data_IF_396471914980
#
_entry.id   IF_396471914980
#
_cell.length_a   1.000
_cell.length_b   1.000
_cell.length_c   1.000
_cell.angle_alpha   90.00
_cell.angle_beta   90.00
_cell.angle_gamma   90.00
#
_symmetry.space_group_name_H-M   'P 1'
#
loop_
_entity.id
_entity.type
_entity.pdbx_description
1 polymer ?
#
# COMPACT_ATOMS: atom_id res chain seq x y z
N UNK A 1 -45.10 -16.39 36.57
CA UNK A 1 -44.39 -15.88 34.97
C UNK A 1 -43.24 -16.52 35.08
N UNK A 2 -42.51 -17.60 34.55
CA UNK A 2 -41.19 -18.47 34.71
C UNK A 2 -40.63 -17.66 32.81
N UNK A 3 -40.05 -16.98 32.70
CA UNK A 3 -39.08 -16.90 31.62
C UNK A 3 -37.96 -17.41 31.69
N UNK A 4 -37.73 -18.58 30.46
CA UNK A 4 -36.58 -19.71 30.61
C UNK A 4 -35.46 -18.48 29.79
N UNK A 5 -34.10 -18.80 29.52
CA UNK A 5 -33.10 -18.58 29.81
C UNK A 5 -32.72 -19.56 28.60
N UNK A 6 -32.60 -19.34 27.09
CA UNK A 6 -32.43 -19.78 25.85
C UNK A 6 -31.05 -19.59 25.84
N UNK A 7 -30.21 -20.94 26.08
CA UNK A 7 -28.77 -20.81 25.48
C UNK A 7 -28.48 -20.68 24.13
N UNK A 8 -28.07 -19.46 23.55
CA UNK A 8 -27.90 -19.78 22.05
C UNK A 8 -26.58 -20.86 21.97
N UNK A 9 -26.05 -20.98 21.01
CA UNK A 9 -25.21 -21.56 20.38
C UNK A 9 -23.95 -21.12 20.42
N UNK A 10 -22.78 -21.54 21.20
CA UNK A 10 -21.20 -21.50 21.01
C UNK A 10 -20.83 -21.52 19.85
N UNK A 11 -20.34 -20.45 19.39
CA UNK A 11 -19.86 -20.41 18.25
C UNK A 11 -18.06 -21.15 18.16
N UNK A 12 -18.59 -22.53 17.57
CA UNK A 12 -17.18 -23.34 17.40
C UNK A 12 -15.75 -22.70 16.77
N UNK A 13 -15.03 -22.92 16.90
CA UNK A 13 -13.88 -22.21 16.32
C UNK A 13 -13.12 -23.18 15.44
N UNK A 14 -13.50 -22.77 13.95
CA UNK A 14 -12.98 -23.59 12.53
C UNK A 14 -11.56 -24.22 12.80
N UNK A 15 -11.36 -25.19 13.10
CA UNK A 15 -10.14 -25.90 13.04
C UNK A 15 -9.70 -26.45 11.60
N UNK A 16 -8.85 -25.52 10.85
CA UNK A 16 -8.50 -25.31 9.77
C UNK A 16 -6.75 -26.57 9.60
N UNK A 17 -7.10 -27.99 9.10
CA UNK A 17 -6.01 -28.81 9.30
C UNK A 17 -5.38 -28.81 7.66
N UNK A 18 -4.06 -28.61 7.80
CA UNK A 18 -3.51 -27.97 6.70
C UNK A 18 -2.62 -29.28 6.51
N UNK A 19 -2.42 -29.57 5.23
CA UNK A 19 -1.85 -30.90 4.88
C UNK A 19 -1.19 -30.41 3.62
N UNK A 20 0.11 -30.66 4.00
CA UNK A 20 1.00 -29.87 2.44
C UNK A 20 1.06 -31.78 1.75
N UNK A 21 1.15 -31.12 0.25
CA UNK A 21 1.39 -32.08 -0.70
C UNK A 21 1.96 -31.36 -1.64
N UNK A 22 3.21 -31.77 -1.99
CA UNK A 22 4.38 -30.86 -2.83
C UNK A 22 4.42 -31.97 -3.91
N UNK A 23 4.50 -31.57 -5.17
CA UNK A 23 4.49 -32.44 -6.02
C UNK A 23 5.28 -31.37 -7.28
N UNK A 24 6.33 -31.25 -7.34
CA UNK A 24 7.30 -30.85 -8.30
C UNK A 24 6.60 -31.90 -9.66
N UNK A 25 6.49 -30.36 -11.04
CA UNK A 25 6.60 -31.43 -12.19
C UNK A 25 7.34 -29.67 -12.67
N UNK A 26 9.08 -29.74 -12.95
CA UNK A 26 9.35 -28.66 -13.76
C UNK A 26 8.57 -28.91 -15.37
N UNK A 27 8.09 -27.97 -15.87
CA UNK A 27 8.28 -27.25 -17.35
C UNK A 27 9.29 -25.62 -17.63
N UNK A 28 10.10 -26.22 -18.37
CA UNK A 28 10.95 -25.56 -19.23
C UNK A 28 10.47 -24.68 -19.91
N UNK A 29 10.23 -23.39 -19.71
CA UNK A 29 9.88 -22.31 -21.10
C UNK A 29 11.43 -22.07 -21.26
N UNK A 30 11.51 -22.21 -22.80
CA UNK A 30 12.75 -21.71 -23.29
C UNK A 30 12.38 -20.16 -23.23
N UNK A 31 13.79 -19.28 -22.92
CA UNK A 31 14.69 -18.41 -22.92
C UNK A 31 14.19 -18.07 -24.31
N UNK A 32 13.00 -16.67 -25.30
CA UNK A 32 13.44 -16.29 -26.46
C UNK A 32 14.60 -15.54 -26.13
N UNK A 33 15.85 -15.75 -26.57
CA UNK A 33 16.86 -14.16 -26.67
C UNK A 33 16.22 -13.22 -27.78
N UNK A 34 16.08 -12.02 -27.44
CA UNK A 34 16.02 -10.91 -28.27
C UNK A 34 17.41 -10.42 -28.93
N UNK A 35 17.50 -10.70 -30.43
CA UNK A 35 18.72 -10.38 -30.34
C UNK A 35 18.90 -8.71 -30.81
N UNK A 36 19.86 -8.32 -29.78
CA UNK A 36 20.37 -6.44 -29.68
C UNK A 36 21.09 -6.76 -31.25
N UNK A 37 20.59 -5.65 -32.06
CA UNK A 37 20.98 -5.52 -33.65
C UNK A 37 22.05 -4.18 -33.00
N UNK A 38 23.13 -4.34 -33.28
CA UNK A 38 24.24 -3.33 -33.34
C UNK A 38 24.10 -2.46 -34.61
N UNK A 39 24.18 -1.45 -34.99
CA UNK A 39 23.73 -0.70 -35.62
C UNK A 39 25.10 -0.13 -36.30
N UNK A 40 25.32 -0.81 -37.30
CA UNK A 40 26.69 -0.26 -37.82
C UNK A 40 26.70 1.14 -38.29
N UNK A 41 27.66 2.41 -37.65
CA UNK A 41 28.17 3.39 -37.95
C UNK A 41 28.06 3.56 -39.35
N UNK A 42 27.39 4.42 -40.13
CA UNK A 42 27.41 4.65 -41.96
C UNK A 42 28.60 5.77 -41.83
N UNK A 43 29.79 5.61 -42.24
CA UNK A 43 30.73 6.63 -42.14
C UNK A 43 30.29 7.60 -43.58
N UNK A 44 29.75 8.65 -43.57
CA UNK A 44 29.33 9.15 -44.82
C UNK A 44 31.16 10.20 -45.17
N UNK A 45 31.49 9.46 -46.24
CA UNK A 45 32.93 10.11 -46.79
C UNK A 45 32.53 11.48 -47.43
N UNK A 46 32.70 12.91 -47.13
CA UNK A 46 32.30 13.95 -47.78
C UNK A 46 33.78 14.09 -48.61
N UNK A 47 33.15 14.10 -50.17
CA UNK A 47 33.84 13.95 -51.40
C UNK A 47 32.98 16.02 -51.82
N UNK A 48 34.20 17.04 -51.86
CA UNK A 48 33.38 18.26 -52.42
C UNK A 48 33.10 17.82 -53.69
N UNK A 49 31.68 18.40 -54.24
CA UNK A 49 31.48 18.48 -55.68
C UNK A 49 30.46 19.99 -55.39
N UNK A 50 30.33 20.44 -56.64
CA UNK A 50 29.57 21.88 -56.45
C UNK A 50 27.87 21.42 -57.16
N UNK A 51 26.96 22.33 -56.86
CA UNK A 51 25.55 23.11 -57.51
C UNK A 51 24.40 22.19 -57.53
N UNK A 52 23.31 22.01 -56.94
CA UNK A 52 21.73 22.31 -57.75
C UNK A 52 21.35 21.95 -56.10
N UNK A 53 19.88 22.64 -55.92
CA UNK A 53 19.52 22.59 -55.17
C UNK A 53 18.65 21.45 -55.00
N UNK A 54 18.67 20.83 -53.17
CA UNK A 54 17.23 20.69 -52.48
C UNK A 54 17.64 20.93 -51.13
N UNK A 55 16.74 21.52 -50.73
CA UNK A 55 16.49 21.55 -49.05
C UNK A 55 15.96 20.15 -48.89
N UNK A 56 16.47 19.21 -48.47
CA UNK A 56 15.93 17.78 -47.85
C UNK A 56 16.22 18.38 -45.71
N UNK A 57 14.21 18.61 -46.23
CA UNK A 57 14.04 18.49 -44.71
C UNK A 57 14.27 17.06 -44.15
N UNK A 58 15.31 16.79 -43.38
CA UNK A 58 15.23 15.73 -42.34
C UNK A 58 14.16 15.78 -41.26
N UNK A 59 13.01 15.23 -41.84
CA UNK A 59 11.80 15.21 -40.47
C UNK A 59 12.64 13.79 -39.45
N UNK A 60 13.44 14.52 -38.55
CA UNK A 60 13.68 13.46 -37.81
C UNK A 60 12.45 13.28 -36.36
N UNK A 61 12.02 12.01 -37.21
CA UNK A 61 10.95 10.85 -36.65
C UNK A 61 11.24 10.89 -35.21
N UNK A 62 11.08 11.59 -33.98
CA UNK A 62 11.15 11.20 -32.68
C UNK A 62 10.51 10.13 -32.34
N UNK A 63 10.80 9.27 -32.60
CA UNK A 63 10.05 7.69 -31.60
C UNK A 63 9.72 8.33 -30.12
N UNK A 64 8.82 8.50 -29.89
CA UNK A 64 8.33 8.65 -28.14
C UNK A 64 8.32 7.33 -28.24
N UNK A 65 9.25 6.61 -27.35
CA UNK A 65 8.76 5.56 -26.31
C UNK A 65 7.49 5.94 -25.60
N UNK A 66 6.33 5.32 -25.98
CA UNK A 66 5.01 5.37 -25.05
C UNK A 66 5.85 4.37 -23.80
N UNK A 67 6.03 5.10 -22.86
CA UNK A 67 5.95 4.53 -21.51
C UNK A 67 5.22 4.00 -21.03
N UNK A 68 4.69 2.43 -21.52
CA UNK A 68 3.89 2.10 -20.74
C UNK A 68 2.89 2.36 -19.24
N UNK A 69 2.16 1.95 -19.34
CA UNK A 69 1.26 2.96 -17.70
C UNK A 69 1.82 1.52 -16.85
N UNK A 70 2.53 1.98 -15.69
CA UNK A 70 2.60 1.43 -14.30
C UNK A 70 1.52 0.56 -13.71
N UNK A 71 -0.03 1.47 -14.04
CA UNK A 71 -0.72 0.92 -13.24
C UNK A 71 -1.41 -0.11 -13.88
N UNK A 72 -1.87 -1.16 -13.76
CA UNK A 72 -2.45 -2.46 -14.37
C UNK A 72 -4.31 -2.62 -14.72
N UNK A 73 -5.21 -2.56 -15.17
CA UNK A 73 -6.10 -2.23 -15.83
C UNK A 73 -6.45 -1.16 -15.61
N UNK A 74 -7.54 -0.52 -15.35
CA UNK A 74 -8.61 0.78 -15.14
C UNK A 74 -9.54 0.75 -13.67
N UNK A 75 -9.64 1.80 -13.49
CA UNK A 75 -10.75 2.00 -12.50
C UNK A 75 -11.51 1.89 -13.17
N UNK A 76 -12.69 1.45 -11.95
CA UNK A 76 -14.25 0.97 -12.54
C UNK A 76 -15.39 1.44 -10.89
N UNK A 77 -16.30 1.24 -11.42
CA UNK A 77 -17.48 1.56 -10.58
C UNK A 77 -17.60 2.91 -10.41
N UNK A 78 -18.44 3.70 -8.84
CA UNK A 78 -17.84 4.90 -8.73
C UNK A 78 -16.77 5.71 -9.14
N UNK A 79 -15.24 5.22 -8.90
CA UNK A 79 -13.83 5.42 -9.35
C UNK A 79 -13.88 5.71 -10.78
N UNK A 80 -14.56 4.90 -11.57
CA UNK A 80 -14.60 5.09 -13.21
C UNK A 80 -13.91 6.45 -13.93
N UNK A 81 -12.71 6.39 -14.60
CA UNK A 81 -11.65 7.67 -14.87
C UNK A 81 -10.87 8.05 -13.50
N UNK A 82 -10.84 7.53 -12.77
CA UNK A 82 -9.70 8.21 -12.33
C UNK A 82 -8.19 7.86 -13.32
N UNK A 83 -7.39 8.72 -12.92
CA UNK A 83 -6.01 8.77 -13.42
C UNK A 83 -4.85 8.84 -12.34
N UNK A 84 -5.08 9.14 -11.58
CA UNK A 84 -3.81 9.18 -10.16
C UNK A 84 -2.97 10.21 -10.70
N UNK A 85 -1.46 10.25 -10.61
CA UNK A 85 -0.40 10.41 -11.39
C UNK A 85 -0.38 10.72 -12.97
N UNK A 86 -1.46 10.17 -14.05
CA UNK A 86 -1.82 10.33 -14.73
C UNK A 86 0.09 9.70 -15.89
N UNK A 87 -0.06 10.54 -16.63
CA UNK A 87 1.60 10.20 -17.44
C UNK A 87 2.23 10.67 -16.79
N UNK A 88 2.80 11.19 -15.51
CA UNK A 88 3.63 12.08 -14.90
C UNK A 88 5.12 10.75 -14.80
N UNK A 89 6.19 11.18 -15.23
CA UNK A 89 6.99 10.35 -15.00
C UNK A 89 7.43 9.43 -13.70
N UNK A 90 7.61 8.41 -13.88
CA UNK A 90 7.81 7.69 -12.27
C UNK A 90 8.83 7.86 -11.49
N UNK A 91 8.41 8.27 -10.22
CA UNK A 91 9.63 8.05 -9.07
C UNK A 91 9.96 6.85 -8.46
N UNK A 92 10.78 6.47 -7.88
CA UNK A 92 11.22 5.90 -7.43
C UNK A 92 11.96 5.89 -6.02
N UNK A 93 11.38 5.93 -4.65
CA UNK A 93 11.93 6.77 -3.76
C UNK A 93 12.71 5.48 -3.09
N UNK A 94 14.05 5.79 -2.41
CA UNK A 94 15.00 4.89 -2.01
C UNK A 94 14.53 5.32 -0.29
N UNK A 95 13.94 6.46 0.61
CA UNK A 95 13.98 6.43 1.93
C UNK A 95 12.22 6.79 1.90
N UNK A 96 12.31 6.53 3.69
CA UNK A 96 11.08 7.07 4.21
C UNK A 96 10.41 8.53 3.75
N UNK A 97 11.75 9.49 3.52
CA UNK A 97 11.48 10.90 3.64
C UNK A 97 11.03 10.98 1.96
N UNK A 98 11.70 10.47 1.13
CA UNK A 98 11.54 11.23 -0.18
C UNK A 98 10.21 10.19 -0.81
N UNK A 99 9.89 8.68 0.23
CA UNK A 99 8.42 8.75 -0.43
C UNK A 99 7.22 9.06 0.20
N UNK A 100 7.38 9.69 1.54
CA UNK A 100 6.30 10.80 2.60
C UNK A 100 6.17 11.94 1.81
N UNK A 101 7.50 12.75 0.93
CA UNK A 101 7.29 13.94 0.46
C UNK A 101 6.83 13.58 -1.16
N UNK A 102 6.93 12.75 -1.79
CA UNK A 102 6.51 12.23 -3.00
C UNK A 102 4.88 12.00 -2.54
N UNK A 103 4.30 10.93 -1.74
CA UNK A 103 2.64 11.32 -1.53
C UNK A 103 1.97 12.68 -1.22
N UNK A 104 2.90 13.51 0.03
CA UNK A 104 2.26 14.77 -0.22
C UNK A 104 2.06 15.92 -0.61
N UNK A 105 3.19 16.06 -1.50
CA UNK A 105 3.40 17.13 -2.65
C UNK A 105 1.68 17.45 -3.56
N UNK A 106 2.34 18.73 -3.94
CA UNK A 106 0.83 19.27 -4.78
C UNK A 106 1.36 18.91 -6.02
N UNK A 107 2.20 18.12 -6.57
CA UNK A 107 2.74 17.98 -8.41
C UNK A 107 1.72 16.35 -8.45
N UNK A 108 1.31 16.09 -9.44
CA UNK A 108 1.07 15.10 -10.24
C UNK A 108 2.15 13.89 -10.36
N UNK A 109 2.10 13.00 -9.00
CA UNK A 109 3.07 11.66 -9.18
C UNK A 109 2.51 10.57 -9.47
N UNK A 110 3.59 9.80 -10.10
CA UNK A 110 3.80 8.52 -10.31
C UNK A 110 4.70 7.59 -9.31
N UNK A 111 4.63 6.95 -8.04
CA UNK A 111 5.64 6.48 -7.45
C UNK A 111 5.36 4.53 -7.22
N UNK A 112 6.69 4.67 -7.65
CA UNK A 112 6.39 3.03 -7.59
C UNK A 112 7.44 2.60 -6.37
N UNK A 113 6.94 1.42 -5.90
CA UNK A 113 7.52 0.62 -4.43
C UNK A 113 8.20 -0.49 -5.26
N UNK A 114 9.85 -0.11 -5.26
CA UNK A 114 10.66 -1.54 -5.57
C UNK A 114 11.21 -2.08 -4.64
N UNK A 115 10.61 -1.73 -3.30
CA UNK A 115 11.42 -1.86 -1.90
C UNK A 115 10.23 -2.02 -0.86
N UNK A 116 10.69 -2.66 -0.04
CA UNK A 116 10.23 -2.16 1.82
C UNK A 116 10.47 -1.25 2.29
N UNK A 117 9.69 -0.25 2.85
CA UNK A 117 9.69 0.87 3.44
C UNK A 117 9.35 0.37 4.87
N UNK A 118 10.53 0.53 5.99
CA UNK A 118 10.02 -0.21 7.31
C UNK A 118 9.88 1.03 8.25
N UNK A 119 8.93 1.59 8.71
CA UNK A 119 9.02 2.75 9.54
C UNK A 119 8.79 2.70 11.17
N UNK A 120 9.26 1.09 11.53
CA UNK A 120 8.79 0.51 12.62
C UNK A 120 9.90 1.16 13.49
N UNK A 121 10.29 1.56 14.59
CA UNK A 121 11.00 2.47 15.54
C UNK A 121 11.25 3.88 14.99
N UNK A 122 10.85 4.22 14.01
CA UNK A 122 11.00 5.45 13.28
C UNK A 122 11.02 6.92 14.10
N UNK A 123 9.61 6.43 14.76
CA UNK A 123 9.10 7.71 15.22
C UNK A 123 9.04 6.98 16.80
N UNK A 124 9.57 6.32 17.43
CA UNK A 124 10.04 5.60 18.86
C UNK A 124 8.96 4.68 19.03
N UNK A 125 8.83 4.57 20.66
CA UNK A 125 7.75 3.48 21.37
C UNK A 125 6.93 4.60 22.32
N UNK A 126 5.90 4.60 22.66
CA UNK A 126 4.89 4.71 23.76
C UNK A 126 4.61 3.99 24.69
N UNK A 127 4.03 4.30 25.98
CA UNK A 127 3.51 3.43 27.02
C UNK A 127 2.32 4.15 27.71
N UNK A 128 1.01 3.51 27.19
CA UNK A 128 0.47 4.43 28.16
C UNK A 128 -0.95 3.23 28.78
N UNK A 129 -2.22 3.80 29.00
CA UNK A 129 -2.98 2.88 29.44
C UNK A 129 -4.19 2.49 28.80
N UNK A 130 -4.51 1.30 29.08
CA UNK A 130 -4.97 0.35 27.47
C UNK A 130 -6.42 -0.38 28.60
N UNK A 131 -7.23 -0.69 28.11
CA UNK A 131 -8.34 -1.61 28.51
C UNK A 131 -8.08 -2.85 28.06
N UNK A 132 -7.77 -4.23 28.84
CA UNK A 132 -7.97 -5.51 28.55
C UNK A 132 -9.52 -5.82 28.91
N UNK A 133 -10.49 -6.04 27.95
CA UNK A 133 -11.70 -5.87 28.20
C UNK A 133 -12.30 -7.23 28.64
N UNK A 134 -13.42 -7.19 29.17
CA UNK A 134 -14.05 -8.76 29.87
C UNK A 134 -14.33 -9.55 29.47
N UNK A 135 -14.34 -9.85 27.45
CA UNK A 135 -14.29 -10.41 26.79
C UNK A 135 -12.47 -11.53 26.31
N UNK A 136 -11.67 -10.21 26.12
CA UNK A 136 -10.14 -10.83 26.61
C UNK A 136 -9.87 -11.28 27.50
N UNK A 137 -10.13 -11.24 28.85
CA UNK A 137 -9.93 -11.58 30.18
C UNK A 137 -10.76 -13.16 30.32
N UNK A 138 -12.07 -13.70 29.91
CA UNK A 138 -12.83 -14.52 29.71
C UNK A 138 -11.61 -15.24 28.73
N UNK A 139 -11.55 -15.12 27.87
CA UNK A 139 -10.41 -15.75 26.81
C UNK A 139 -9.00 -16.27 27.49
N UNK A 140 -8.78 -15.17 28.25
CA UNK A 140 -7.38 -15.72 28.67
C UNK A 140 -7.06 -16.78 29.77
N UNK A 141 -8.18 -16.74 30.36
CA UNK A 141 -8.92 -17.46 31.70
C UNK A 141 -9.26 -18.73 30.95
N UNK A 142 -9.45 -19.31 30.05
CA UNK A 142 -9.93 -20.72 29.39
C UNK A 142 -8.09 -21.17 29.16
N UNK A 143 -7.29 -20.13 29.18
CA UNK A 143 -5.94 -21.20 28.64
C UNK A 143 -5.52 -21.52 27.55
N UNK A 144 -6.67 -21.15 26.32
CA UNK A 144 -5.99 -21.73 24.81
C UNK A 144 -5.19 -21.59 24.03
N UNK A 145 -4.19 -20.37 24.80
CA UNK A 145 -3.26 -19.97 23.99
C UNK A 145 -3.86 -18.36 23.00
N UNK A 146 -5.33 -18.11 23.05
CA UNK A 146 -5.48 -16.81 22.20
C UNK A 146 -5.51 -15.45 23.18
N UNK A 147 -4.73 -14.57 22.88
CA UNK A 147 -4.90 -13.14 23.34
C UNK A 147 -5.22 -12.58 22.33
N UNK A 148 -6.20 -11.85 22.72
CA UNK A 148 -6.72 -10.54 22.46
C UNK A 148 -6.29 -9.19 22.57
N UNK A 149 -6.88 -8.66 21.44
CA UNK A 149 -6.00 -7.18 21.67
C UNK A 149 -6.72 -6.50 22.66
N UNK A 150 -5.36 -5.54 22.96
CA UNK A 150 -6.20 -4.47 24.53
C UNK A 150 -6.37 -3.09 23.67
N UNK A 151 -7.39 -2.49 24.19
CA UNK A 151 -7.75 -1.33 23.49
C UNK A 151 -7.00 -0.02 24.20
N UNK A 152 -6.48 1.32 23.94
CA UNK A 152 -6.16 2.51 23.98
C UNK A 152 -7.41 2.59 24.63
N UNK A 153 -7.09 3.55 25.71
CA UNK A 153 -8.25 4.38 26.63
C UNK A 153 -8.31 5.76 25.76
N UNK A 154 -10.06 6.24 25.80
CA UNK A 154 -9.78 7.30 25.14
C UNK A 154 -10.84 8.14 25.70
N UNK A 155 -10.89 9.34 25.05
CA UNK A 155 -12.20 10.57 26.18
C UNK A 155 -13.77 9.87 26.00
N UNK A 156 -13.48 8.56 24.96
CA UNK A 156 -14.91 8.48 23.87
C UNK A 156 -15.17 6.89 24.72
N UNK A 157 -14.22 6.21 24.67
CA UNK A 157 -14.62 4.81 25.68
C UNK A 157 -14.68 4.68 27.05
N UNK A 158 -15.21 3.59 27.72
CA UNK A 158 -14.40 3.09 29.05
C UNK A 158 -13.89 1.75 29.21
N UNK A 159 -13.24 1.46 30.29
CA UNK A 159 -12.95 -0.07 30.30
C UNK A 159 -13.41 -0.96 31.33
N UNK A 160 -14.41 -2.08 30.68
CA UNK A 160 -15.10 -2.56 31.43
C UNK A 160 -14.52 -3.93 31.84
N UNK A 161 -12.92 -4.03 31.87
CA UNK A 161 -12.27 -5.07 32.44
C UNK A 161 -11.48 -4.67 33.48
N UNK A 162 -9.89 -4.98 32.64
CA UNK A 162 -8.77 -4.55 33.84
C UNK A 162 -8.02 -3.54 32.73
N UNK A 163 -7.87 -2.31 33.75
CA UNK A 163 -6.55 -1.19 33.33
C UNK A 163 -5.14 -1.95 33.06
N UNK A 164 -4.53 -2.49 31.85
CA UNK A 164 -2.99 -2.50 31.84
C UNK A 164 -2.36 -1.07 31.20
N UNK A 165 -1.04 -1.52 30.83
CA UNK A 165 0.11 -0.41 30.28
C UNK A 165 0.42 -1.22 29.31
N UNK A 166 0.18 -0.38 28.14
CA UNK A 166 0.87 -1.17 26.96
C UNK A 166 1.48 -0.27 26.43
N UNK A 167 2.77 -1.19 25.94
CA UNK A 167 4.03 -0.57 24.93
C UNK A 167 3.46 -0.37 23.39
N UNK A 168 3.80 0.74 22.89
CA UNK A 168 3.46 0.75 21.01
C UNK A 168 4.75 1.61 20.48
N UNK A 169 4.50 1.30 19.04
CA UNK A 169 5.38 1.95 18.07
C UNK A 169 4.13 3.24 18.00
N UNK A 170 5.34 4.44 18.06
CA UNK A 170 4.28 5.60 17.38
C UNK A 170 4.23 5.87 16.28
N UNK A 171 4.74 5.31 15.23
CA UNK A 171 4.73 5.70 13.37
C UNK A 171 3.65 5.24 12.87
N UNK A 172 2.89 3.72 13.53
CA UNK A 172 1.78 3.33 13.07
C UNK A 172 0.26 4.51 13.73
N UNK A 173 0.45 5.37 14.35
CA UNK A 173 -0.85 6.47 14.81
C UNK A 173 -0.32 7.51 13.90
N UNK A 174 0.40 7.99 13.17
CA UNK A 174 0.73 8.59 12.39
C UNK A 174 0.77 8.55 10.93
N UNK A 175 -0.38 8.17 9.74
CA UNK A 175 -0.24 7.82 8.55
C UNK A 175 0.38 8.91 7.93
N UNK A 176 0.95 8.07 6.62
CA UNK A 176 1.48 8.72 5.37
C UNK A 176 0.74 9.54 4.96
N UNK A 177 0.72 10.78 4.51
CA UNK A 177 -0.62 11.72 3.91
C UNK A 177 -0.27 11.67 2.76
N UNK A 178 -1.54 11.14 1.60
CA UNK A 178 -1.24 11.44 0.79
C UNK A 178 -2.28 12.30 -0.27
N UNK A 179 -1.66 13.46 -0.96
CA UNK A 179 -2.27 14.20 -1.52
C UNK A 179 -3.39 13.91 -3.07
N UNK A 180 -3.55 14.87 -4.00
CA UNK A 180 -4.17 14.82 -4.82
C UNK A 180 -3.09 14.23 -6.05
N UNK A 181 -3.99 13.97 -6.97
CA UNK A 181 -2.79 13.57 -8.51
C UNK A 181 -1.86 12.57 -8.16
N UNK A 182 -2.28 11.59 -7.87
CA UNK A 182 -1.24 10.48 -6.79
C UNK A 182 -1.36 9.15 -7.47
N UNK A 183 -0.56 8.18 -8.08
CA UNK A 183 -0.55 6.53 -8.27
C UNK A 183 0.73 6.46 -7.25
N UNK A 184 0.14 5.56 -6.48
CA UNK A 184 0.97 4.56 -5.31
C UNK A 184 1.08 3.71 -5.93
N UNK A 185 2.12 2.91 -6.64
CA UNK A 185 2.27 1.50 -7.05
C UNK A 185 3.26 0.43 -6.71
N UNK A 186 2.73 -0.65 -6.57
CA UNK A 186 4.10 -1.44 -6.11
C UNK A 186 4.38 -1.77 -7.48
N UNK A 187 6.30 -2.36 -7.41
CA UNK A 187 6.45 -3.57 -7.99
C UNK A 187 6.99 -4.90 -8.01
N UNK A 188 6.84 -6.00 -8.20
CA UNK A 188 7.37 -7.15 -7.73
C UNK A 188 6.47 -7.55 -6.67
N UNK A 189 7.52 -7.88 -5.26
CA UNK A 189 7.07 -8.57 -4.39
C UNK A 189 7.67 -7.82 -2.99
N UNK A 190 7.87 -7.03 -3.21
CA UNK A 190 8.92 -6.37 -2.33
C UNK A 190 7.79 -4.76 -2.02
N UNK A 191 6.96 -4.56 -2.47
CA UNK A 191 6.09 -3.49 -2.45
C UNK A 191 5.24 -3.31 -1.06
N UNK A 192 6.08 -3.49 0.13
CA UNK A 192 5.81 -3.42 1.73
C UNK A 192 5.87 -1.66 2.24
N UNK A 193 4.90 -1.47 3.07
CA UNK A 193 4.88 -0.64 3.73
C UNK A 193 4.52 -1.28 5.61
N UNK A 194 5.46 -0.82 5.99
CA UNK A 194 6.27 -1.54 7.45
C UNK A 194 5.94 -0.82 8.23
N UNK A 195 4.84 -1.35 9.46
CA UNK A 195 4.54 -0.39 10.75
C UNK A 195 3.83 1.09 10.22
N UNK A 196 3.29 1.36 9.14
CA UNK A 196 2.66 2.25 8.96
C UNK A 196 1.33 2.51 7.34
N UNK A 197 0.51 3.07 7.76
CA UNK A 197 -0.38 3.19 7.00
C UNK A 197 -0.71 4.52 6.35
N UNK A 198 -1.65 4.75 5.18
CA UNK A 198 -1.28 5.74 4.26
C UNK A 198 -3.07 6.64 4.77
N UNK A 199 -3.01 7.68 4.86
CA UNK A 199 -4.41 8.60 4.75
C UNK A 199 -4.44 9.47 3.55
N UNK A 200 -5.57 9.31 2.97
CA UNK A 200 -6.23 10.16 1.45
C UNK A 200 -6.45 11.25 1.56
N UNK A 201 -6.01 12.20 1.97
CA UNK A 201 -6.47 13.88 1.83
C UNK A 201 -7.01 14.23 0.56
N UNK A 202 -6.08 14.03 -0.44
CA UNK A 202 -6.45 14.23 -2.27
C UNK A 202 -7.29 13.65 -2.89
N UNK A 203 -7.88 14.13 -3.83
CA UNK A 203 -8.44 13.33 -5.07
C UNK A 203 -7.95 13.41 -5.72
N UNK A 204 -8.45 12.10 -6.97
CA UNK A 204 -7.51 11.30 -8.34
C UNK A 204 -6.27 11.11 -7.72
N UNK A 205 -6.28 9.80 -6.98
CA UNK A 205 -5.76 8.50 -6.25
C UNK A 205 -5.82 7.42 -6.70
N UNK A 206 -4.51 7.13 -7.26
CA UNK A 206 -4.67 5.30 -7.60
C UNK A 206 -3.60 4.57 -6.62
N UNK A 207 -4.40 3.60 -5.38
CA UNK A 207 -3.00 2.91 -4.75
C UNK A 207 -3.34 1.54 -5.07
N UNK A 208 -1.97 0.94 -5.98
CA UNK A 208 -2.20 -0.29 -6.42
C UNK A 208 -0.98 -1.70 -6.11
N UNK A 209 -1.41 -2.92 -5.85
CA UNK A 209 -0.51 -3.83 -5.33
C UNK A 209 0.70 -3.35 -4.67
N UNK A 210 0.26 -2.85 -3.52
CA UNK A 210 0.99 -2.79 -2.49
C UNK A 210 0.73 -3.66 -1.48
N UNK A 211 1.61 -3.69 -0.12
CA UNK A 211 1.08 -4.75 0.57
C UNK A 211 1.73 -3.74 2.13
N UNK A 212 0.51 -2.89 3.01
CA UNK A 212 0.31 -2.81 4.82
C UNK A 212 0.51 -3.43 5.37
N UNK A 213 1.49 -3.59 6.43
CA UNK A 213 1.34 -4.68 7.90
C UNK A 213 2.12 -4.49 8.76
N UNK A 214 2.44 -4.82 9.86
CA UNK A 214 2.38 -4.14 11.42
C UNK A 214 2.18 -3.38 11.95
N UNK A 215 1.56 -2.96 11.95
CA UNK A 215 0.73 -1.67 12.27
C UNK A 215 0.14 -1.54 13.89
N UNK A 216 0.89 -1.86 15.14
CA UNK A 216 0.56 -2.37 16.17
C UNK A 216 -0.75 -3.44 16.48
N UNK A 217 -0.16 -4.57 16.20
CA UNK A 217 -1.70 -5.39 16.18
C UNK A 217 -2.01 -5.86 17.12
N UNK A 218 -1.88 -5.78 18.20
CA UNK A 218 -1.65 -6.24 19.82
C UNK A 218 -2.83 -4.96 20.29
N UNK A 219 -2.79 -4.05 20.00
CA UNK A 219 -3.79 -2.81 20.40
C UNK A 219 -4.92 -2.07 19.64
N UNK A 220 -5.94 -2.40 19.62
CA UNK A 220 -6.98 -1.17 19.35
C UNK A 220 -6.70 0.46 19.21
N UNK A 221 -6.63 1.02 18.45
CA UNK A 221 -6.48 2.23 18.38
C UNK A 221 -4.44 2.71 17.52
N UNK A 222 -4.34 1.58 17.60
CA UNK A 222 -2.84 1.43 17.60
C UNK A 222 -2.37 1.78 15.91
N UNK A 223 -3.23 1.91 15.35
CA UNK A 223 -3.15 2.10 13.74
C UNK A 223 -4.01 1.70 12.78
N UNK A 224 -4.24 2.49 11.62
CA UNK A 224 -4.94 1.87 10.27
C UNK A 224 -4.27 1.81 9.22
N UNK A 225 -4.59 0.75 8.57
CA UNK A 225 -3.95 0.65 7.27
C UNK A 225 -4.40 1.69 6.13
N UNK A 226 -5.27 2.01 5.94
CA UNK A 226 -5.94 3.12 4.67
C UNK A 226 -6.96 4.15 5.66
N UNK A 227 -7.04 5.67 5.50
CA UNK A 227 -7.93 6.06 5.59
C UNK A 227 -8.08 7.40 4.29
N UNK A 228 -9.26 7.77 4.49
CA UNK A 228 -9.92 8.53 3.64
C UNK A 228 -10.81 9.77 4.23
N UNK A 229 -10.22 10.72 4.74
CA UNK A 229 -10.86 11.76 5.30
C UNK A 229 -10.68 13.29 4.67
N UNK A 230 -10.04 13.33 3.50
CA UNK A 230 -9.88 14.75 2.61
C UNK A 230 -9.36 15.97 4.21
N UNK A 231 -9.51 17.00 3.75
CA UNK A 231 -8.92 18.04 3.96
C UNK A 231 -10.44 18.67 4.00
N UNK A 232 -10.59 19.86 5.47
CA UNK A 232 -11.57 21.16 6.09
C UNK A 232 -13.07 20.34 5.49
N UNK A 233 -12.94 19.09 5.80
CA UNK A 233 -14.48 18.59 5.55
C UNK A 233 -14.97 18.30 4.28
N UNK A 234 -13.88 18.45 3.25
CA UNK A 234 -14.33 17.96 1.81
C UNK A 234 -13.51 16.65 1.53
N UNK A 235 -14.91 15.72 1.44
CA UNK A 235 -14.50 14.05 0.82
C UNK A 235 -13.79 13.76 -0.07
N UNK A 236 -12.67 13.25 -0.44
CA UNK A 236 -12.09 13.00 -1.51
C UNK A 236 -12.67 12.52 -2.39
N UNK A 237 -12.98 12.36 -4.10
CA UNK A 237 -12.91 11.67 -5.03
C UNK A 237 -11.99 11.35 -6.00
N UNK A 238 -12.88 9.73 -6.58
CA UNK A 238 -11.64 9.46 -7.45
C UNK A 238 -10.69 8.66 -7.00
N UNK A 239 -10.81 7.72 -5.80
CA UNK A 239 -9.58 6.87 -4.93
C UNK A 239 -10.31 6.04 -5.69
N UNK A 240 -9.10 5.15 -6.15
CA UNK A 240 -8.93 3.71 -6.71
C UNK A 240 -7.93 2.83 -5.83
N UNK A 241 -8.14 1.79 -4.91
CA UNK A 241 -7.50 1.17 -3.84
C UNK A 241 -7.66 -0.43 -4.72
N UNK A 242 -6.81 -0.91 -5.75
CA UNK A 242 -6.57 -1.94 -6.42
C UNK A 242 -5.73 -3.26 -6.07
N UNK A 243 -5.69 -4.12 -5.54
CA UNK A 243 -4.42 -5.39 -5.74
C UNK A 243 -4.08 -4.96 -4.17
N UNK A 244 -4.51 -4.41 -3.27
CA UNK A 244 -3.87 -4.06 -1.87
C UNK A 244 -3.87 -5.36 -0.96
N UNK A 245 -2.95 -5.48 -0.26
CA UNK A 245 -2.91 -6.34 0.56
C UNK A 245 -2.61 -5.56 1.85
N UNK A 246 -3.45 -6.12 3.23
CA UNK A 246 -3.43 -5.17 4.48
C UNK A 246 -3.60 -6.51 5.50
N UNK A 247 -2.60 -6.38 6.69
CA UNK A 247 -2.26 -7.50 7.39
C UNK A 247 -1.73 -7.31 8.84
N UNK A 248 -2.12 -7.92 9.96
CA UNK A 248 -1.35 -7.45 11.29
C UNK A 248 -1.81 -5.99 11.64
N UNK A 249 -2.95 -5.36 11.49
CA UNK A 249 -3.12 -3.65 11.86
C UNK A 249 -4.09 -3.73 13.45
N UNK A 250 -3.96 -2.96 13.76
CA UNK A 250 -4.27 -2.63 15.24
C UNK A 250 -5.60 -2.49 15.11
N UNK A 251 -6.33 -1.74 14.25
CA UNK A 251 -7.87 -1.57 14.32
C UNK A 251 -8.18 -1.40 13.31
N UNK A 252 -8.38 -0.56 12.08
CA UNK A 252 -9.03 -0.61 10.92
C UNK A 252 -8.06 -0.64 9.67
N UNK A 253 -8.83 -1.53 8.52
CA UNK A 253 -7.88 -1.71 7.01
C UNK A 253 -7.91 -0.47 6.66
N UNK A 254 -9.11 0.00 6.40
CA UNK A 254 -9.67 1.11 5.20
C UNK A 254 -10.31 2.39 6.59
#
# INVERSE_FOLDING_TARGET
MSRSKSSGPVRDCITSRFALQLTLTSRCLHLNKFPVETSTMLKVSLRTGALFGAFVAAAFAQITAEAGSVVTGSPMGFAAGTTGGGDAEPVYPTTIEELGTYLSDDKPRVIVLKQEFDFINTEGSTTEEACRGKNNLDCIAKKNGFLGQDTLITSFNTCDGTKVKVTYDKAAKKPLEVGSNKTLVGEGTKDVLNGKGIEIKGSNVIVQNIHMTNLNPHIVWGGDGINISGDDGVIPTGIWIDHVKITSVGRQMK
#
